data_IF_324178601388
#
_entry.id   IF_324178601388
#
_cell.length_a   1.000
_cell.length_b   1.000
_cell.length_c   1.000
_cell.angle_alpha   90.00
_cell.angle_beta   90.00
_cell.angle_gamma   90.00
#
_symmetry.space_group_name_H-M   'P 1'
#
loop_
_entity.id
_entity.type
_entity.pdbx_description
1 polymer ?
#
# COMPACT_ATOMS: atom_id res chain seq x y z
N UNK A 1 23.21 -3.76 -3.00
CA UNK A 1 23.94 -2.51 -2.75
C UNK A 1 22.88 -1.75 -2.10
N UNK A 2 23.11 -1.30 -0.76
CA UNK A 2 21.40 -0.78 0.12
C UNK A 2 22.23 1.02 0.04
N UNK A 3 20.88 1.84 -0.07
CA UNK A 3 21.55 2.97 0.51
C UNK A 3 20.16 3.66 1.01
N UNK A 4 20.04 4.14 1.67
CA UNK A 4 18.85 4.99 3.05
C UNK A 4 19.11 6.63 2.73
N UNK A 5 17.81 7.05 2.18
CA UNK A 5 17.81 8.70 2.05
C UNK A 5 16.05 8.91 2.15
N UNK A 6 16.02 10.00 3.36
CA UNK A 6 14.36 10.10 3.37
C UNK A 6 14.18 11.32 2.01
N UNK A 7 12.98 10.42 0.89
CA UNK A 7 12.14 11.91 0.02
C UNK A 7 11.42 12.34 -0.49
N UNK A 8 10.62 12.97 -1.15
CA UNK A 8 8.87 13.17 -1.58
C UNK A 8 8.98 12.30 -2.70
N UNK A 9 7.16 11.73 -3.08
CA UNK A 9 6.87 10.73 -2.77
C UNK A 9 6.90 10.56 -5.28
N UNK A 10 7.55 12.05 -5.62
CA UNK A 10 6.92 12.03 -7.32
C UNK A 10 8.21 12.10 -7.43
N UNK A 11 9.54 12.57 -6.69
CA UNK A 11 11.20 12.11 -7.03
C UNK A 11 11.18 10.86 -6.89
N UNK A 12 10.44 10.02 -6.16
CA UNK A 12 10.48 8.52 -6.33
C UNK A 12 10.26 8.18 -7.35
N UNK A 13 9.45 8.77 -8.21
CA UNK A 13 8.70 7.73 -9.41
C UNK A 13 9.71 7.82 -10.35
N UNK A 14 10.93 9.17 -10.88
CA UNK A 14 11.41 9.61 -11.60
C UNK A 14 12.71 9.51 -11.64
N UNK A 15 13.20 8.86 -10.15
CA UNK A 15 14.42 8.41 -10.05
C UNK A 15 14.93 6.63 -10.30
N UNK A 16 13.21 6.28 -9.76
CA UNK A 16 13.52 4.45 -10.14
C UNK A 16 13.52 4.13 -11.58
N UNK A 17 12.80 5.34 -12.66
CA UNK A 17 13.20 5.61 -13.87
C UNK A 17 14.50 5.42 -14.39
N UNK A 18 15.37 6.46 -13.88
CA UNK A 18 16.68 6.68 -14.02
C UNK A 18 17.24 5.27 -13.73
N UNK A 19 17.21 5.00 -12.90
CA UNK A 19 17.92 3.61 -11.77
C UNK A 19 17.59 2.16 -13.05
N UNK A 20 16.46 2.08 -13.40
CA UNK A 20 15.59 1.33 -14.53
C UNK A 20 16.52 1.54 -16.26
N UNK A 21 16.37 2.58 -16.51
CA UNK A 21 17.56 3.16 -17.68
C UNK A 21 19.05 2.71 -17.49
N UNK A 22 19.35 2.87 -16.58
CA UNK A 22 20.73 2.05 -16.38
C UNK A 22 20.50 0.13 -16.71
N UNK A 23 19.56 0.24 -16.42
CA UNK A 23 19.50 -1.51 -16.00
C UNK A 23 19.26 -2.32 -14.91
N UNK A 24 19.07 -0.90 -13.68
CA UNK A 24 18.84 -1.89 -12.07
C UNK A 24 17.39 -2.22 -11.91
N UNK A 25 17.35 -3.60 -11.35
CA UNK A 25 16.55 -3.84 -10.19
C UNK A 25 16.98 -3.34 -8.95
N UNK A 26 15.41 -2.33 -8.22
CA UNK A 26 15.56 -1.30 -7.33
C UNK A 26 14.54 -2.32 -6.38
N UNK A 27 14.83 -2.63 -4.73
CA UNK A 27 13.68 -2.80 -3.90
C UNK A 27 13.44 -1.56 -2.97
N UNK A 28 12.31 -1.02 -2.62
CA UNK A 28 12.41 0.10 -2.14
C UNK A 28 11.71 0.23 -0.88
N UNK A 29 11.97 0.26 0.53
CA UNK A 29 11.09 0.49 1.68
C UNK A 29 10.91 1.58 2.43
N UNK A 30 10.07 2.47 2.43
CA UNK A 30 10.62 3.77 2.52
C UNK A 30 11.80 4.94 2.99
N UNK A 31 12.70 4.68 3.55
CA UNK A 31 13.50 5.32 3.61
C UNK A 31 14.67 4.43 3.01
N UNK A 32 14.80 2.97 2.91
CA UNK A 32 15.73 2.15 2.64
C UNK A 32 15.94 1.69 1.35
N UNK A 33 16.66 1.75 0.89
CA UNK A 33 16.73 1.45 -0.82
C UNK A 33 17.89 0.06 -0.64
N UNK A 34 17.71 -0.76 -1.67
CA UNK A 34 18.39 -1.94 -2.41
C UNK A 34 17.73 -1.75 -3.48
N UNK A 35 19.80 -2.31 -4.39
CA UNK A 35 19.75 -2.60 -5.58
C UNK A 35 20.32 -3.52 -6.03
N UNK A 36 20.24 -4.38 -6.89
CA UNK A 36 20.27 -5.80 -7.60
C UNK A 36 20.81 -5.64 -9.02
N UNK A 37 21.36 -6.24 -9.67
CA UNK A 37 21.91 -6.20 -10.92
C UNK A 37 22.47 -7.80 -10.86
N UNK A 38 22.50 -8.73 -12.13
CA UNK A 38 23.48 -9.76 -12.39
C UNK A 38 24.27 -8.58 -13.50
N UNK A 39 25.37 -8.60 -12.50
CA UNK A 39 26.78 -8.49 -13.64
C UNK A 39 28.39 -8.49 -13.35
N UNK A 40 29.26 -8.32 -14.35
CA UNK A 40 30.56 -8.91 -13.96
C UNK A 40 31.45 -7.97 -12.68
N UNK A 41 30.76 -6.73 -13.10
CA UNK A 41 31.70 -5.77 -12.53
C UNK A 41 30.84 -4.49 -11.17
N UNK A 42 30.81 -5.14 -9.78
CA UNK A 42 29.70 -4.48 -9.22
C UNK A 42 30.40 -3.34 -8.90
N UNK A 43 31.78 -2.80 -8.29
CA UNK A 43 32.27 -1.97 -7.42
C UNK A 43 32.35 -0.73 -8.58
N UNK A 44 32.31 -0.22 -9.61
CA UNK A 44 32.39 0.58 -10.63
C UNK A 44 30.94 1.04 -10.76
N UNK A 45 30.13 0.57 -10.26
CA UNK A 45 28.89 0.92 -10.88
C UNK A 45 28.29 1.24 -9.05
N UNK A 46 28.55 0.75 -7.96
CA UNK A 46 28.47 0.84 -6.40
C UNK A 46 29.01 2.29 -6.55
N UNK A 47 30.31 3.08 -6.96
CA UNK A 47 30.77 4.20 -7.13
C UNK A 47 29.87 5.20 -8.27
N UNK A 48 29.51 4.82 -9.15
CA UNK A 48 28.76 6.00 -10.38
C UNK A 48 27.74 6.37 -9.74
N UNK A 49 26.72 5.08 -8.38
CA UNK A 49 25.90 5.46 -8.06
C UNK A 49 25.72 6.38 -6.72
N UNK A 50 27.35 6.20 -6.36
CA UNK A 50 27.41 7.15 -5.07
C UNK A 50 27.25 8.61 -5.63
N UNK A 51 28.40 8.57 -6.96
CA UNK A 51 28.54 9.86 -7.23
C UNK A 51 27.05 10.39 -8.10
N UNK A 52 26.26 9.65 -8.86
CA UNK A 52 24.74 10.33 -8.58
C UNK A 52 23.80 10.96 -7.92
N UNK A 53 24.20 10.27 -6.61
CA UNK A 53 23.64 10.97 -5.43
C UNK A 53 24.18 11.90 -4.36
N UNK A 54 25.70 12.08 -4.68
CA UNK A 54 25.97 13.48 -4.63
C UNK A 54 26.02 14.39 -5.50
N UNK A 55 25.84 14.22 -6.96
CA UNK A 55 25.16 15.04 -8.21
C UNK A 55 23.88 15.43 -8.16
N UNK A 56 23.02 14.95 -7.06
CA UNK A 56 21.62 14.98 -6.34
C UNK A 56 21.07 15.61 -5.37
N UNK A 57 21.93 16.02 -4.71
CA UNK A 57 22.45 16.59 -3.64
C UNK A 57 21.98 15.18 -2.16
N UNK A 58 22.16 13.85 -2.39
CA UNK A 58 21.49 12.84 -1.57
C UNK A 58 22.52 13.20 -0.78
N UNK A 59 22.94 13.31 0.70
CA UNK A 59 23.83 12.26 1.37
C UNK A 59 23.00 11.12 1.89
N UNK A 60 23.93 10.24 1.74
CA UNK A 60 23.26 8.42 1.97
C UNK A 60 24.18 8.57 3.24
N UNK A 61 23.51 7.67 4.09
CA UNK A 61 23.95 7.30 5.57
C UNK A 61 25.58 5.89 5.48
N UNK A 62 25.92 6.48 5.86
CA UNK A 62 27.64 5.73 5.42
C UNK A 62 27.52 4.38 6.15
N UNK A 63 27.26 4.33 7.39
CA UNK A 63 27.30 2.92 7.85
C UNK A 63 25.91 2.16 7.79
N UNK A 64 24.95 2.41 6.75
CA UNK A 64 23.95 1.86 6.10
C UNK A 64 24.17 1.24 4.60
N UNK A 65 25.41 1.60 4.24
CA UNK A 65 25.78 1.82 2.52
C UNK A 65 26.80 0.45 2.54
N UNK A 66 26.00 -0.33 1.73
CA UNK A 66 27.05 -1.88 1.71
C UNK A 66 27.95 -2.09 0.21
N UNK A 67 29.10 -2.23 0.41
CA UNK A 67 29.09 -2.80 -1.04
C UNK A 67 28.95 -3.79 -1.59
N UNK A 68 28.55 -3.97 -3.03
CA UNK A 68 27.68 -5.18 -3.46
C UNK A 68 28.68 -6.36 -2.70
N UNK A 69 27.72 -6.92 -2.40
CA UNK A 69 27.95 -8.51 -1.85
C UNK A 69 26.83 -9.59 -1.76
N UNK A 70 27.19 -11.07 -1.98
CA UNK A 70 26.34 -11.94 -1.87
C UNK A 70 25.67 -12.23 -0.89
N UNK A 71 26.02 -11.46 0.15
CA UNK A 71 25.84 -11.50 1.64
C UNK A 71 25.42 -10.77 2.07
N UNK A 72 24.27 -10.03 3.01
CA UNK A 72 23.86 -8.40 3.40
C UNK A 72 22.50 -8.66 3.71
N UNK A 73 22.77 -7.62 5.45
CA UNK A 73 21.40 -7.10 6.14
C UNK A 73 20.54 -6.57 5.50
N UNK A 74 19.57 -6.54 5.07
CA UNK A 74 18.90 -5.54 4.97
C UNK A 74 17.51 -5.57 6.15
N UNK A 75 16.56 -4.28 6.04
CA UNK A 75 15.71 -4.51 7.22
C UNK A 75 15.68 -5.28 8.73
N UNK A 76 17.11 -5.57 8.97
CA UNK A 76 17.58 -6.33 9.82
C UNK A 76 17.40 -7.70 9.64
N UNK A 77 17.45 -8.46 8.39
CA UNK A 77 17.39 -9.41 8.06
C UNK A 77 18.78 -9.91 6.93
N UNK A 78 19.58 -11.18 7.16
CA UNK A 78 20.67 -10.94 6.30
C UNK A 78 19.44 -11.99 5.20
N UNK A 79 19.99 -11.30 3.83
CA UNK A 79 19.91 -12.09 2.54
C UNK A 79 21.19 -12.60 1.91
N UNK A 80 21.54 -14.21 1.93
CA UNK A 80 22.71 -14.62 1.05
C UNK A 80 22.03 -15.18 -0.02
N UNK A 81 22.26 -14.25 -0.89
CA UNK A 81 22.30 -14.78 -2.70
C UNK A 81 22.68 -16.22 -2.94
N UNK A 82 23.78 -16.92 -2.29
CA UNK A 82 24.72 -17.96 -3.04
C UNK A 82 23.77 -19.19 -2.84
N UNK A 83 23.03 -19.11 -0.99
CA UNK A 83 22.22 -20.01 -0.29
C UNK A 83 21.12 -19.82 -0.51
N UNK A 84 20.53 -18.57 -1.25
CA UNK A 84 19.15 -18.64 -1.30
C UNK A 84 18.15 -19.00 0.27
N UNK A 85 18.96 -17.75 0.81
CA UNK A 85 18.43 -18.41 2.13
C UNK A 85 17.99 -16.85 2.82
N UNK A 86 17.07 -16.35 3.60
CA UNK A 86 16.52 -15.25 4.71
C UNK A 86 17.21 -15.70 5.88
N UNK A 87 18.03 -14.97 6.10
CA UNK A 87 18.71 -15.22 7.76
C UNK A 87 18.55 -14.00 8.92
N UNK A 88 17.80 -14.65 9.98
CA UNK A 88 18.15 -13.90 11.19
C UNK A 88 19.99 -13.35 11.47
N UNK A 89 20.38 -12.17 11.44
CA UNK A 89 21.69 -12.17 11.94
C UNK A 89 21.71 -12.47 13.51
N UNK A 90 23.18 -13.02 13.80
CA UNK A 90 23.65 -14.03 14.87
C UNK A 90 23.53 -13.08 16.05
N UNK A 91 24.18 -12.46 15.94
CA UNK A 91 23.71 -11.27 17.33
C UNK A 91 22.19 -11.26 17.46
N UNK A 92 21.17 -10.90 17.01
CA UNK A 92 19.80 -11.11 17.09
C UNK A 92 19.37 -12.42 17.10
N UNK A 93 20.25 -13.48 16.96
CA UNK A 93 19.72 -14.68 17.45
C UNK A 93 19.75 -15.54 18.90
N UNK A 94 21.06 -14.73 19.43
CA UNK A 94 21.51 -15.13 20.47
C UNK A 94 20.70 -13.95 21.69
N UNK A 95 20.17 -12.82 21.42
CA UNK A 95 19.50 -12.11 21.91
C UNK A 95 18.40 -12.87 22.33
N UNK A 96 17.55 -13.71 21.07
CA UNK A 96 16.45 -13.89 21.38
C UNK A 96 16.75 -15.66 22.10
N UNK A 97 17.63 -16.26 21.98
CA UNK A 97 17.72 -17.44 23.12
C UNK A 97 17.95 -17.01 24.39
N UNK A 98 18.76 -16.20 24.36
CA UNK A 98 18.97 -15.37 25.88
C UNK A 98 17.12 -15.39 26.76
N UNK A 99 16.73 -14.67 25.77
CA UNK A 99 15.22 -14.52 26.75
C UNK A 99 14.39 -15.65 26.46
N UNK A 100 14.27 -16.05 25.99
CA UNK A 100 14.08 -17.59 25.76
C UNK A 100 14.37 -18.93 26.80
N UNK A 101 15.57 -18.34 27.06
CA UNK A 101 16.00 -19.14 27.93
C UNK A 101 15.36 -18.66 29.48
N UNK A 102 15.45 -17.26 29.38
CA UNK A 102 14.78 -16.49 30.79
C UNK A 102 13.58 -16.83 30.81
N UNK A 103 12.66 -17.83 30.21
CA UNK A 103 11.47 -18.21 30.24
C UNK A 103 11.18 -19.34 30.54
N UNK A 104 12.10 -20.41 30.67
CA UNK A 104 12.10 -21.58 30.57
C UNK A 104 11.82 -21.83 32.31
N UNK A 105 10.90 -22.92 33.11
CA UNK A 105 10.18 -23.00 34.34
C UNK A 105 9.84 -21.76 34.39
N UNK A 106 9.20 -20.92 33.92
CA UNK A 106 8.78 -19.58 35.00
C UNK A 106 7.31 -19.73 34.94
N UNK A 107 6.37 -19.87 35.69
CA UNK A 107 5.27 -19.81 35.95
C UNK A 107 4.13 -18.40 35.75
N UNK A 108 4.90 -17.18 35.87
CA UNK A 108 4.37 -16.08 36.24
C UNK A 108 5.90 -14.63 35.26
N UNK A 109 4.94 -13.89 34.61
CA UNK A 109 5.83 -12.61 34.30
C UNK A 109 5.13 -11.32 34.11
N UNK A 110 5.52 -10.27 34.18
CA UNK A 110 4.97 -8.69 33.75
C UNK A 110 4.65 -8.65 32.77
N UNK A 111 3.73 -7.96 32.34
CA UNK A 111 3.27 -7.62 30.95
C UNK A 111 4.09 -6.95 30.22
N UNK A 112 4.79 -6.20 30.42
CA UNK A 112 6.66 -6.00 29.54
C UNK A 112 7.27 -6.99 29.31
N UNK A 113 7.43 -8.09 30.19
CA UNK A 113 8.37 -9.24 29.67
C UNK A 113 7.34 -9.77 28.63
N UNK A 114 6.02 -10.13 29.04
CA UNK A 114 5.40 -10.60 28.11
C UNK A 114 5.78 -9.90 26.36
N UNK A 115 5.24 -8.73 26.44
CA UNK A 115 5.17 -7.78 25.01
C UNK A 115 7.23 -7.93 24.60
N UNK A 116 7.37 -8.05 25.56
CA UNK A 116 9.29 -8.02 24.88
C UNK A 116 9.66 -9.36 23.97
N UNK A 117 8.82 -10.87 25.16
CA UNK A 117 9.37 -12.09 24.43
C UNK A 117 8.14 -12.03 22.58
N UNK A 118 6.85 -11.48 22.89
CA UNK A 118 6.18 -11.69 21.69
C UNK A 118 6.84 -10.94 20.39
N UNK A 119 7.12 -9.47 20.77
CA UNK A 119 7.58 -8.61 19.97
C UNK A 119 8.90 -9.27 18.94
N UNK A 120 10.03 -10.13 20.04
CA UNK A 120 11.01 -10.81 19.38
C UNK A 120 10.52 -11.85 18.43
N UNK A 121 9.69 -12.94 19.00
CA UNK A 121 9.09 -13.97 18.62
C UNK A 121 8.34 -13.52 17.12
N UNK A 122 8.19 -12.40 17.02
CA UNK A 122 7.24 -12.14 16.02
C UNK A 122 7.97 -11.59 14.36
N UNK A 123 9.08 -11.06 14.96
CA UNK A 123 10.76 -10.32 14.12
C UNK A 123 10.66 -11.96 13.71
N UNK A 124 11.24 -12.69 14.38
CA UNK A 124 11.66 -14.17 14.31
C UNK A 124 10.98 -15.03 13.18
N UNK A 125 9.43 -14.72 13.27
CA UNK A 125 8.95 -15.48 12.78
C UNK A 125 8.36 -14.69 10.86
N UNK A 126 9.31 -13.38 10.68
CA UNK A 126 9.59 -13.05 9.30
C UNK A 126 10.21 -14.51 8.72
N UNK A 127 11.12 -14.97 9.46
CA UNK A 127 12.29 -16.28 8.76
C UNK A 127 11.50 -17.36 9.24
N UNK A 128 11.12 -17.55 9.98
CA UNK A 128 10.38 -18.65 10.63
C UNK A 128 9.19 -19.07 10.35
N UNK A 129 8.69 -19.40 9.02
CA UNK A 129 7.62 -19.40 8.74
C UNK A 129 6.56 -20.17 9.89
N UNK A 130 7.23 -21.92 9.89
CA UNK A 130 6.07 -22.63 10.54
C UNK A 130 5.79 -21.89 12.01
N UNK A 131 6.85 -21.46 12.72
CA UNK A 131 6.67 -20.59 13.91
C UNK A 131 5.13 -19.76 14.09
N UNK A 132 4.58 -19.14 12.63
CA UNK A 132 4.05 -18.40 12.58
C UNK A 132 2.33 -18.74 13.32
N UNK A 133 2.13 -19.85 13.17
CA UNK A 133 1.10 -20.12 13.60
C UNK A 133 1.14 -20.55 15.37
N UNK A 134 2.08 -20.58 16.26
CA UNK A 134 2.14 -20.36 17.54
C UNK A 134 2.14 -18.85 17.80
N UNK A 135 2.47 -18.10 16.99
CA UNK A 135 1.90 -16.61 17.25
C UNK A 135 0.90 -16.19 17.25
N UNK A 136 -0.20 -16.94 17.22
CA UNK A 136 -1.47 -16.34 16.53
C UNK A 136 -1.84 -16.81 18.35
N UNK A 137 -1.40 -17.93 19.19
CA UNK A 137 -1.66 -18.29 20.54
C UNK A 137 -1.18 -17.03 21.33
N UNK A 138 0.23 -17.02 21.32
CA UNK A 138 0.60 -15.94 21.99
C UNK A 138 0.04 -14.51 21.89
N UNK A 139 -0.24 -13.75 20.47
CA UNK A 139 -0.58 -12.84 20.45
C UNK A 139 -2.29 -12.80 21.26
N UNK A 140 -2.94 -13.83 21.06
CA UNK A 140 -4.10 -14.16 21.92
C UNK A 140 -4.29 -13.84 23.38
N UNK A 141 -3.22 -14.70 23.74
CA UNK A 141 -2.89 -14.72 25.23
C UNK A 141 -2.71 -13.16 25.79
N UNK A 142 -1.54 -12.50 24.78
CA UNK A 142 -1.61 -10.98 25.02
C UNK A 142 -2.57 -10.23 25.19
N UNK A 143 -3.65 -9.89 23.75
CA UNK A 143 -4.48 -9.21 24.39
C UNK A 143 -5.43 -9.99 25.70
N UNK A 144 -5.64 -10.98 26.29
CA UNK A 144 -6.17 -11.51 27.30
C UNK A 144 -5.60 -10.78 28.67
N UNK A 145 -4.59 -10.82 28.34
CA UNK A 145 -3.68 -10.11 29.81
C UNK A 145 -3.05 -8.84 29.75
N UNK A 146 -3.95 -8.32 28.86
CA UNK A 146 -3.15 -6.72 28.69
C UNK A 146 -3.57 -5.60 29.83
N UNK A 147 -4.32 -6.05 30.12
CA UNK A 147 -5.10 -5.05 31.65
C UNK A 147 -4.60 -5.78 32.74
N UNK A 148 -4.17 -6.78 32.98
CA UNK A 148 -3.39 -7.29 34.81
C UNK A 148 -2.71 -6.82 34.64
N UNK A 149 -2.74 -6.28 36.26
CA UNK A 149 -1.99 -5.38 36.79
C UNK A 149 -1.01 -7.00 37.48
N UNK A 150 0.83 -6.30 37.42
CA UNK A 150 1.34 -7.40 38.47
C UNK A 150 1.95 -8.32 37.77
N UNK A 151 2.18 -9.45 38.14
CA UNK A 151 2.67 -11.08 37.85
C UNK A 151 1.65 -11.93 37.10
N UNK A 152 1.16 -12.12 35.63
CA UNK A 152 0.60 -12.76 35.06
C UNK A 152 1.23 -13.96 35.32
N UNK A 153 -0.13 -15.05 35.95
CA UNK A 153 0.27 -16.43 35.46
C UNK A 153 0.36 -16.94 33.67
N UNK A 154 1.48 -17.80 33.43
CA UNK A 154 1.52 -18.07 31.73
C UNK A 154 0.89 -19.91 31.66
N UNK A 155 -0.28 -19.88 31.18
CA UNK A 155 -1.22 -21.15 30.51
C UNK A 155 -0.30 -22.24 30.14
N UNK A 156 -0.88 -23.41 30.62
CA UNK A 156 0.15 -24.79 29.97
C UNK A 156 0.58 -24.57 28.58
N UNK A 157 -0.47 -23.94 27.70
CA UNK A 157 -0.49 -24.14 25.90
C UNK A 157 0.45 -23.02 25.54
N UNK A 158 0.42 -21.73 26.63
CA UNK A 158 1.61 -20.59 26.15
C UNK A 158 2.97 -21.64 26.56
N UNK A 159 3.20 -21.99 27.74
CA UNK A 159 4.92 -22.60 27.98
C UNK A 159 4.97 -23.97 26.86
N UNK A 160 4.14 -24.30 26.50
CA UNK A 160 3.99 -25.28 25.26
C UNK A 160 4.73 -24.87 23.77
N UNK A 161 4.44 -23.67 23.76
CA UNK A 161 4.39 -22.39 22.61
C UNK A 161 5.84 -21.96 22.91
N UNK A 162 6.46 -21.88 24.03
CA UNK A 162 7.78 -21.15 24.40
C UNK A 162 8.77 -22.18 24.55
N UNK A 163 8.62 -23.78 25.05
CA UNK A 163 9.18 -24.85 24.54
C UNK A 163 9.57 -25.33 22.99
N UNK A 164 8.33 -25.03 22.10
CA UNK A 164 8.51 -25.23 21.07
C UNK A 164 9.54 -24.09 20.17
N UNK A 165 9.61 -22.94 20.56
CA UNK A 165 10.33 -22.06 20.13
C UNK A 165 11.81 -22.24 20.90
N UNK A 166 11.95 -22.39 22.06
CA UNK A 166 13.27 -23.00 22.23
C UNK A 166 14.10 -24.48 22.14
N UNK A 167 13.36 -25.12 21.50
CA UNK A 167 13.73 -26.32 20.22
C UNK A 167 13.90 -26.05 19.18
N UNK A 168 13.09 -25.41 18.55
CA UNK A 168 13.13 -25.06 17.49
C UNK A 168 13.93 -23.97 16.39
N UNK A 169 14.37 -22.93 17.75
CA UNK A 169 15.45 -21.79 17.10
C UNK A 169 16.69 -22.33 16.89
N UNK A 170 17.01 -23.04 17.64
CA UNK A 170 18.54 -23.41 17.03
C UNK A 170 18.77 -24.50 15.93
N UNK A 171 17.95 -25.11 15.64
CA UNK A 171 17.62 -25.49 14.49
C UNK A 171 17.12 -25.40 12.88
N UNK A 172 16.58 -23.91 12.90
CA UNK A 172 16.00 -23.20 11.96
C UNK A 172 16.50 -21.64 11.46
N UNK A 173 17.33 -21.43 11.38
CA UNK A 173 17.59 -20.25 11.17
C UNK A 173 17.80 -19.92 8.98
N UNK A 174 17.24 -19.46 8.36
CA UNK A 174 17.69 -19.32 7.03
C UNK A 174 15.86 -20.04 6.27
N UNK A 175 15.27 -19.01 6.20
CA UNK A 175 14.10 -19.63 4.92
C UNK A 175 14.91 -19.63 3.26
N UNK A 176 14.75 -20.98 3.25
CA UNK A 176 15.53 -21.04 1.52
C UNK A 176 14.02 -20.40 0.55
N UNK A 177 14.94 -19.37 0.06
CA UNK A 177 13.54 -18.64 -0.76
C UNK A 177 12.85 -18.79 -1.90
N UNK A 178 12.80 -20.25 -2.57
CA UNK A 178 12.47 -21.20 -3.11
C UNK A 178 12.05 -22.84 -2.01
N UNK A 179 10.78 -22.87 -2.61
CA UNK A 179 10.48 -24.37 -2.13
C UNK A 179 11.27 -25.67 -3.08
N UNK A 180 11.87 -26.10 -2.65
CA UNK A 180 12.87 -27.15 -3.87
C UNK A 180 11.95 -28.59 -3.72
N UNK A 181 10.68 -28.65 -2.84
CA UNK A 181 9.45 -29.48 -2.99
C UNK A 181 8.73 -29.59 -4.24
N UNK A 182 9.00 -30.35 -5.20
CA UNK A 182 7.91 -31.18 -5.93
C UNK A 182 6.70 -31.40 -5.44
N UNK A 183 5.50 -30.80 -5.57
CA UNK A 183 4.30 -30.61 -5.06
C UNK A 183 3.94 -32.23 -6.05
N UNK A 184 3.94 -33.30 -5.42
CA UNK A 184 3.02 -34.10 -5.38
C UNK A 184 1.55 -33.66 -4.86
N UNK A 185 0.42 -34.33 -6.13
CA UNK A 185 -0.72 -33.99 -5.58
C UNK A 185 -1.63 -34.17 -4.63
N UNK A 186 -2.39 -32.95 -4.36
CA UNK A 186 -3.11 -32.76 -3.03
C UNK A 186 -3.89 -33.81 -2.27
N UNK A 187 -3.67 -34.23 -0.84
CA UNK A 187 -3.95 -35.11 -0.42
C UNK A 187 -5.45 -35.11 -0.19
N UNK A 188 -6.01 -34.02 0.11
CA UNK A 188 -7.79 -33.77 -0.07
C UNK A 188 -8.18 -32.36 -0.71
N UNK A 189 -8.98 -32.64 -1.72
CA UNK A 189 -10.23 -31.65 -2.46
C UNK A 189 -11.10 -31.71 -1.84
N UNK A 190 -11.97 -30.69 -1.23
CA UNK A 190 -13.09 -29.94 -1.16
C UNK A 190 -13.90 -29.45 -1.66
N UNK A 191 -15.11 -29.65 -2.39
CA UNK A 191 -15.99 -29.29 -2.74
C UNK A 191 -17.18 -28.54 -2.26
N UNK A 192 -17.75 -27.50 -2.32
CA UNK A 192 -18.90 -27.41 -1.76
C UNK A 192 -19.76 -26.74 -2.74
N UNK A 193 -21.38 -27.09 -3.14
CA UNK A 193 -21.92 -26.69 -4.11
C UNK A 193 -22.72 -25.38 -3.16
N UNK A 194 -22.77 -24.19 -4.39
CA UNK A 194 -23.84 -23.16 -4.14
C UNK A 194 -24.09 -23.18 -5.37
N UNK A 195 -25.60 -22.97 -5.78
CA UNK A 195 -26.26 -23.03 -6.98
C UNK A 195 -26.99 -21.23 -7.17
N UNK A 196 -26.88 -21.24 -8.22
CA UNK A 196 -27.30 -19.83 -8.41
C UNK A 196 -28.92 -19.18 -8.36
N UNK A 197 -29.41 -20.15 -7.76
CA UNK A 197 -30.92 -20.15 -7.83
C UNK A 197 -32.03 -19.97 -7.28
N UNK A 198 -31.56 -20.51 -6.05
CA UNK A 198 -32.88 -20.92 -4.56
C UNK A 198 -33.08 -22.13 -4.61
N UNK A 199 -34.26 -22.01 -3.48
CA UNK A 199 -35.03 -23.05 -3.11
C UNK A 199 -36.27 -22.61 -2.51
N UNK A 200 -37.49 -23.25 -2.81
CA UNK A 200 -38.73 -22.75 -2.74
C UNK A 200 -39.09 -22.76 -1.77
N UNK A 201 -40.71 -21.65 -1.15
CA UNK A 201 -41.46 -21.47 0.08
C UNK A 201 -42.09 -20.29 -0.56
N UNK A 202 -43.55 -20.73 -0.07
CA UNK A 202 -44.56 -19.91 0.00
C UNK A 202 -44.75 -19.02 1.07
N UNK A 203 -44.81 -17.60 1.20
CA UNK A 203 -45.32 -17.22 2.64
C UNK A 203 -45.27 -15.52 2.15
N UNK A 204 -46.68 -15.11 2.50
CA UNK A 204 -47.01 -13.94 2.25
C UNK A 204 -46.30 -12.64 2.84
N UNK A 205 -46.39 -11.01 2.14
CA UNK A 205 -45.01 -10.17 2.35
C UNK A 205 -43.39 -10.50 1.59
N UNK A 206 -43.86 -11.36 0.87
CA UNK A 206 -42.09 -11.13 -0.18
C UNK A 206 -41.90 -10.20 -0.86
N UNK A 207 -42.84 -9.17 -1.61
CA UNK A 207 -43.00 -7.83 -2.45
C UNK A 207 -42.49 -6.81 -1.44
N UNK A 208 -42.67 -6.67 0.04
CA UNK A 208 -42.47 -5.38 0.49
C UNK A 208 -40.77 -5.80 1.29
N UNK A 209 -40.68 -7.30 1.95
CA UNK A 209 -39.60 -7.32 2.20
C UNK A 209 -38.24 -7.70 1.04
N UNK A 210 -38.69 -8.06 -0.32
CA UNK A 210 -37.86 -7.37 -1.42
C UNK A 210 -37.82 -5.86 -1.82
N UNK A 211 -38.34 -5.62 -1.49
CA UNK A 211 -38.19 -4.23 -1.44
C UNK A 211 -37.28 -3.58 -0.75
N UNK A 212 -37.77 -3.97 0.91
CA UNK A 212 -36.59 -4.01 1.49
C UNK A 212 -34.99 -4.06 1.39
N UNK A 213 -35.08 -5.76 0.81
CA UNK A 213 -33.75 -5.97 0.05
C UNK A 213 -32.89 -4.88 -0.69
N UNK A 214 -33.77 -4.38 -1.48
CA UNK A 214 -33.41 -3.54 -2.73
C UNK A 214 -33.23 -2.20 -2.08
N UNK A 215 -33.39 -1.81 -1.48
CA UNK A 215 -33.42 -0.48 -1.03
C UNK A 215 -31.98 -0.60 -0.35
N UNK A 216 -31.49 -1.73 0.26
CA UNK A 216 -30.56 -2.11 1.56
C UNK A 216 -29.46 -2.26 0.09
N UNK A 217 -29.65 -2.70 -0.95
CA UNK A 217 -28.64 -3.00 -2.16
C UNK A 217 -28.59 -1.67 -2.54
N UNK A 218 -29.21 -1.24 -3.17
CA UNK A 218 -29.18 0.72 -3.45
C UNK A 218 -28.41 1.08 -2.44
N UNK A 219 -28.28 1.22 -1.80
CA UNK A 219 -27.75 2.23 -0.61
C UNK A 219 -26.67 1.33 -0.63
N UNK A 220 -26.05 0.55 -0.30
CA UNK A 220 -24.79 -0.02 -0.74
C UNK A 220 -23.87 -0.02 -1.76
N UNK A 221 -25.04 0.55 -2.52
CA UNK A 221 -24.23 0.95 -4.01
C UNK A 221 -23.90 2.31 -3.97
N UNK A 222 -24.49 2.76 -3.24
CA UNK A 222 -24.15 4.83 -3.47
C UNK A 222 -22.26 4.62 -2.71
N UNK A 223 -21.98 4.10 -2.58
CA UNK A 223 -20.26 4.24 -2.20
C UNK A 223 -19.17 3.25 -3.30
N UNK A 224 -18.54 4.24 -3.78
CA UNK A 224 -17.63 3.28 -4.17
C UNK A 224 -16.47 2.46 -3.23
N UNK A 225 -16.13 1.51 -4.43
CA UNK A 225 -15.38 0.65 -3.66
C UNK A 225 -14.02 0.79 -3.39
N UNK A 226 -13.40 2.25 -3.43
CA UNK A 226 -12.34 2.52 -2.80
C UNK A 226 -13.21 3.22 -1.26
N UNK A 227 -14.30 3.81 -1.27
CA UNK A 227 -14.87 4.12 0.20
C UNK A 227 -15.53 3.02 1.09
N UNK A 228 -16.04 1.54 0.47
CA UNK A 228 -15.77 0.69 0.75
C UNK A 228 -15.20 0.03 2.13
N UNK A 229 -13.97 -0.16 0.67
CA UNK A 229 -12.57 -0.45 1.34
C UNK A 229 -12.55 0.48 3.02
N UNK A 230 -12.32 1.92 2.83
CA UNK A 230 -11.79 2.68 3.88
C UNK A 230 -13.10 2.31 4.91
N UNK A 231 -14.74 2.32 4.64
CA UNK A 231 -15.33 2.43 6.05
C UNK A 231 -14.98 0.83 6.87
N UNK A 232 -14.72 -0.52 5.92
CA UNK A 232 -13.81 -1.07 6.99
C UNK A 232 -12.73 -1.16 7.63
N UNK A 233 -11.99 -0.50 6.85
CA UNK A 233 -10.84 0.27 7.94
C UNK A 233 -11.05 1.22 9.47
N UNK A 234 -12.47 2.29 8.77
CA UNK A 234 -12.79 3.07 10.18
C UNK A 234 -13.91 2.09 10.93
N UNK A 235 -14.26 1.07 10.14
CA UNK A 235 -14.97 0.14 11.45
C UNK A 235 -14.05 -0.81 12.40
N UNK A 236 -13.31 -1.40 11.85
CA UNK A 236 -12.20 -2.15 12.24
C UNK A 236 -11.42 -1.23 13.49
N UNK A 237 -11.16 0.28 13.33
CA UNK A 237 -10.46 0.94 14.22
C UNK A 237 -11.40 1.34 15.49
N UNK A 238 -13.12 1.35 15.27
CA UNK A 238 -13.97 1.91 16.27
C UNK A 238 -14.07 0.67 17.10
N UNK A 239 -14.38 -0.55 16.33
CA UNK A 239 -14.55 -1.42 16.99
C UNK A 239 -13.30 -2.10 18.17
N UNK A 240 -11.94 -1.89 17.89
CA UNK A 240 -10.80 -2.19 18.62
C UNK A 240 -10.61 -1.31 19.41
N UNK A 241 -11.27 0.35 19.13
CA UNK A 241 -11.00 0.79 20.48
C UNK A 241 -12.12 0.85 21.41
N UNK A 242 -13.55 0.81 20.67
CA UNK A 242 -14.38 -0.21 22.19
C UNK A 242 -13.80 -1.01 22.69
N UNK A 243 -13.75 -2.36 22.19
CA UNK A 243 -13.09 -3.43 22.98
C UNK A 243 -11.86 -2.92 24.13
N UNK A 244 -10.83 -2.37 23.45
CA UNK A 244 -9.75 -1.77 24.46
C UNK A 244 -10.03 -1.17 25.88
N UNK A 245 -11.47 -0.20 25.43
CA UNK A 245 -11.60 0.85 26.47
C UNK A 245 -12.80 0.35 26.76
N UNK A 246 -13.49 -1.01 27.05
CA UNK A 246 -14.39 -1.74 27.31
C UNK A 246 -15.57 -0.69 27.36
N UNK A 247 -16.00 0.04 26.35
CA UNK A 247 -17.31 0.64 25.98
C UNK A 247 -18.39 -0.39 24.85
N UNK A 248 -19.45 -0.15 24.75
CA UNK A 248 -20.51 -0.68 23.56
C UNK A 248 -20.30 -0.11 22.65
N UNK A 249 -20.01 -0.81 21.82
CA UNK A 249 -19.69 -0.07 20.60
C UNK A 249 -21.18 -0.13 19.78
N UNK A 250 -22.20 -0.89 20.15
CA UNK A 250 -23.27 -0.28 19.47
C UNK A 250 -24.49 -0.72 20.35
N UNK A 251 -25.58 0.12 20.96
CA UNK A 251 -25.06 1.33 20.14
C UNK A 251 -24.34 2.50 21.13
N UNK A 252 -23.95 3.41 20.12
CA UNK A 252 -22.53 4.82 20.57
C UNK A 252 -23.35 5.68 21.29
N UNK A 253 -22.72 6.08 22.55
CA UNK A 253 -23.49 7.34 23.39
C UNK A 253 -22.16 8.26 22.28
N UNK A 254 -23.29 9.42 23.16
CA UNK A 254 -21.94 10.46 22.85
C UNK A 254 -20.86 10.89 23.35
N UNK A 255 -20.61 10.64 24.65
CA UNK A 255 -19.47 10.57 25.54
C UNK A 255 -18.51 9.18 24.50
N UNK A 256 -18.57 8.14 24.18
CA UNK A 256 -18.05 7.12 23.40
C UNK A 256 -17.52 7.72 22.47
N UNK A 257 -18.10 8.39 21.45
CA UNK A 257 -17.80 9.44 20.17
C UNK A 257 -16.82 10.47 20.54
N UNK A 258 -17.00 11.48 21.75
CA UNK A 258 -16.26 12.46 22.11
C UNK A 258 -14.99 11.84 22.93
N UNK A 259 -14.72 10.65 23.27
CA UNK A 259 -13.71 10.11 24.01
C UNK A 259 -12.80 9.41 22.54
N UNK A 260 -14.07 8.48 21.61
CA UNK A 260 -12.93 7.81 20.15
C UNK A 260 -12.71 9.43 19.24
N UNK A 261 -12.82 10.68 19.31
CA UNK A 261 -12.42 11.47 18.46
C UNK A 261 -11.09 12.02 19.27
N UNK A 262 -10.91 11.86 20.49
CA UNK A 262 -10.02 12.27 21.39
C UNK A 262 -8.61 11.51 21.62
N UNK A 263 -9.49 10.03 21.06
CA UNK A 263 -8.29 8.89 21.29
C UNK A 263 -7.50 8.93 19.86
N UNK A 264 -8.15 8.86 18.64
CA UNK A 264 -8.18 9.44 17.10
C UNK A 264 -6.97 10.73 16.70
N UNK A 265 -7.04 11.86 17.51
CA UNK A 265 -6.38 12.60 17.42
C UNK A 265 -5.08 12.33 18.07
N UNK A 266 -4.61 11.88 18.43
CA UNK A 266 -3.31 10.78 19.39
C UNK A 266 -2.25 10.42 17.96
N UNK A 267 -3.20 9.78 17.47
CA UNK A 267 -2.43 9.23 15.84
C UNK A 267 -2.45 10.47 14.45
N UNK A 268 -3.83 10.56 14.58
CA UNK A 268 -4.23 11.85 13.52
C UNK A 268 -3.66 12.83 13.70
N UNK A 269 -2.84 13.61 12.70
CA UNK A 269 -2.78 15.24 12.30
C UNK A 269 -3.60 15.95 12.31
N UNK A 270 -4.75 15.47 11.14
CA UNK A 270 -5.91 16.12 10.43
C UNK A 270 -7.02 15.79 11.30
N UNK A 271 -7.51 17.17 11.39
CA UNK A 271 -8.92 17.07 11.98
C UNK A 271 -9.93 16.29 11.18
N UNK A 272 -9.78 16.54 9.85
CA UNK A 272 -10.93 15.96 8.33
C UNK A 272 -10.85 14.11 8.95
N UNK A 273 -9.26 14.10 8.92
CA UNK A 273 -9.69 12.48 8.94
C UNK A 273 -10.26 12.40 10.25
N UNK A 274 -10.01 12.79 11.19
CA UNK A 274 -10.90 12.22 12.47
C UNK A 274 -12.66 12.25 11.80
N UNK A 275 -12.90 13.22 11.90
CA UNK A 275 -14.33 13.32 11.01
C UNK A 275 -14.98 12.09 9.90
N UNK A 276 -13.78 12.05 9.51
CA UNK A 276 -14.04 11.38 8.18
C UNK A 276 -14.09 9.36 9.17
N UNK A 277 -13.51 8.74 9.99
CA UNK A 277 -13.15 8.03 11.04
C UNK A 277 -14.73 8.07 11.36
N UNK A 278 -15.13 9.29 12.15
CA UNK A 278 -16.49 9.16 13.64
C UNK A 278 -17.49 9.06 12.01
N UNK A 279 -17.66 9.80 10.75
CA UNK A 279 -18.64 9.12 10.17
C UNK A 279 -18.76 8.12 9.33
N UNK A 280 -17.32 7.11 9.39
CA UNK A 280 -17.24 5.60 9.12
C UNK A 280 -18.40 4.99 10.26
N UNK A 281 -18.44 5.28 11.49
CA UNK A 281 -19.32 5.02 12.49
C UNK A 281 -20.93 5.08 12.32
N UNK A 282 -20.93 6.39 11.86
CA UNK A 282 -22.13 7.00 11.67
C UNK A 282 -22.83 6.24 10.54
N UNK A 283 -22.40 5.42 9.04
CA UNK A 283 -22.34 4.63 8.46
C UNK A 283 -22.37 3.36 9.30
N UNK A 284 -22.20 2.56 9.74
CA UNK A 284 -22.36 1.79 10.79
C UNK A 284 -23.48 1.87 11.03
N UNK A 285 -23.96 2.46 11.90
CA UNK A 285 -25.30 2.30 12.82
C UNK A 285 -26.09 2.38 11.67
N UNK A 286 -26.09 3.62 10.66
CA UNK A 286 -27.27 3.57 9.58
C UNK A 286 -27.32 2.41 9.27
N UNK A 287 -26.03 1.29 8.71
CA UNK A 287 -26.68 -0.27 8.07
C UNK A 287 -26.70 -1.07 8.91
N UNK A 288 -27.15 -0.91 10.37
CA UNK A 288 -27.92 -1.59 11.29
C UNK A 288 -29.19 -1.30 12.11
N UNK A 289 -29.26 -0.38 11.09
CA UNK A 289 -31.04 0.51 11.51
C UNK A 289 -31.48 0.95 12.68
N UNK A 290 -29.47 1.39 13.34
CA UNK A 290 -29.76 2.36 14.89
C UNK A 290 -29.45 3.68 14.68
N UNK A 291 -29.91 4.13 15.35
CA UNK A 291 -29.59 5.72 15.61
C UNK A 291 -28.20 6.01 16.20
N UNK A 292 -27.59 7.33 15.16
CA UNK A 292 -26.28 7.89 16.22
C UNK A 292 -26.23 9.32 16.74
N UNK A 293 -25.64 9.68 17.26
CA UNK A 293 -25.24 10.21 18.02
C UNK A 293 -24.85 11.90 17.13
N UNK A 294 -26.18 12.78 17.25
CA UNK A 294 -26.37 14.20 16.06
C UNK A 294 -24.66 15.03 16.14
N UNK A 295 -23.65 14.75 15.15
CA UNK A 295 -22.30 15.50 15.29
C UNK A 295 -22.72 16.96 15.19
N UNK A 296 -23.90 17.73 14.78
CA UNK A 296 -23.91 18.76 15.19
C UNK A 296 -24.13 19.28 16.76
N UNK A 297 -24.29 18.72 17.63
CA UNK A 297 -24.12 19.33 18.93
C UNK A 297 -22.95 19.76 19.41
N UNK A 298 -23.25 20.91 20.34
CA UNK A 298 -22.14 22.10 21.09
C UNK A 298 -20.78 21.26 21.20
N UNK A 299 -21.28 20.33 22.65
CA UNK A 299 -20.13 19.31 22.74
C UNK A 299 -19.32 19.15 21.79
N UNK A 300 -19.36 18.20 20.63
CA UNK A 300 -18.90 17.95 19.72
C UNK A 300 -18.17 19.22 18.84
N UNK A 301 -18.68 20.04 18.71
CA UNK A 301 -18.09 21.13 18.12
C UNK A 301 -17.00 21.61 18.50
N UNK A 302 -17.47 22.24 19.74
CA UNK A 302 -16.32 22.32 21.34
C UNK A 302 -14.80 21.39 21.04
N UNK A 303 -15.30 20.65 20.76
CA UNK A 303 -14.49 19.68 21.20
C UNK A 303 -12.83 19.52 19.85
N UNK A 304 -13.88 19.38 18.69
CA UNK A 304 -13.11 19.51 17.34
C UNK A 304 -12.39 20.48 17.05
N UNK A 305 -13.09 22.06 17.86
CA UNK A 305 -12.55 23.30 18.33
C UNK A 305 -11.20 23.38 18.88
N UNK A 306 -11.04 23.21 20.03
CA UNK A 306 -10.01 22.39 20.82
C UNK A 306 -8.95 21.66 20.22
N UNK A 307 -9.36 20.55 20.07
CA UNK A 307 -8.21 19.65 19.40
C UNK A 307 -7.66 20.25 17.99
N UNK A 308 -8.21 21.07 16.92
CA UNK A 308 -7.62 21.66 15.84
C UNK A 308 -6.69 22.58 16.69
N UNK A 309 -6.93 23.20 17.75
CA UNK A 309 -6.46 24.38 18.09
C UNK A 309 -4.98 23.74 18.88
N UNK A 310 -5.02 22.65 19.43
CA UNK A 310 -4.28 22.28 20.52
C UNK A 310 -3.04 21.66 19.03
N UNK A 311 -3.49 20.77 18.29
CA UNK A 311 -2.86 20.23 16.92
C UNK A 311 -3.39 20.89 15.70
N UNK A 312 -2.25 22.26 15.52
CA UNK A 312 -2.60 22.71 14.37
C UNK A 312 -1.62 21.90 13.29
N UNK A 313 -1.88 21.72 12.35
CA UNK A 313 -2.05 20.66 11.35
C UNK A 313 -1.60 21.49 10.01
N UNK A 314 -0.66 21.55 9.11
CA UNK A 314 -0.35 22.34 7.52
C UNK A 314 -0.10 20.77 7.18
N UNK A 315 -1.27 20.83 6.15
CA UNK A 315 -1.13 19.57 5.15
C UNK A 315 0.20 20.10 4.57
N UNK A 316 0.78 19.09 4.28
CA UNK A 316 1.94 18.76 3.31
C UNK A 316 1.33 18.33 2.11
N UNK A 317 1.91 19.94 1.00
CA UNK A 317 1.02 19.38 0.05
C UNK A 317 2.73 18.99 -0.89
N UNK A 318 2.28 18.34 -1.97
CA UNK A 318 3.34 17.64 -2.72
C UNK A 318 3.80 19.19 -3.79
N UNK A 319 5.34 19.38 -3.73
CA UNK A 319 6.05 20.42 -4.65
C UNK A 319 4.98 20.53 -6.49
N UNK A 320 4.62 21.31 -6.64
CA UNK A 320 4.23 21.41 -7.99
C UNK A 320 5.26 21.05 -8.38
N UNK A 321 5.19 19.95 -10.16
CA UNK A 321 6.03 19.71 -11.24
C UNK A 321 6.38 21.15 -11.99
N UNK A 322 7.14 21.52 -12.02
CA UNK A 322 7.63 22.89 -12.71
C UNK A 322 8.33 22.22 -14.24
N UNK A 323 8.20 22.91 -15.18
CA UNK A 323 8.64 22.90 -16.55
C UNK A 323 10.30 22.85 -16.51
N UNK A 324 11.00 23.75 -16.02
CA UNK A 324 12.56 22.86 -15.60
C UNK A 324 12.88 21.68 -15.17
N UNK A 325 11.93 21.26 -13.79
CA UNK A 325 11.83 19.75 -13.76
C UNK A 325 11.57 18.67 -15.05
N UNK A 326 11.05 19.34 -15.75
CA UNK A 326 10.79 18.09 -16.71
C UNK A 326 11.77 18.59 -17.83
N UNK A 327 12.41 19.81 -17.70
CA UNK A 327 14.15 19.73 -18.77
C UNK A 327 14.54 19.05 -17.88
N UNK A 328 15.06 19.23 -16.95
CA UNK A 328 16.08 17.98 -16.04
C UNK A 328 15.95 16.64 -16.42
N UNK A 329 14.76 16.29 -16.22
CA UNK A 329 14.15 14.66 -16.31
C UNK A 329 14.87 14.39 -18.00
N UNK A 330 14.49 15.24 -18.88
CA UNK A 330 14.82 14.60 -20.36
C UNK A 330 16.19 14.59 -20.42
N UNK A 331 17.47 15.01 -19.74
CA UNK A 331 18.35 15.12 -19.92
C UNK A 331 18.94 13.27 -19.43
N UNK A 332 17.93 12.41 -18.85
CA UNK A 332 17.61 10.94 -19.06
C UNK A 332 17.15 10.50 -19.40
N UNK A 333 16.52 11.14 -20.44
CA UNK A 333 15.64 10.17 -21.11
C UNK A 333 16.00 10.13 -22.77
N UNK A 334 16.22 8.57 -23.45
CA UNK A 334 16.03 8.42 -24.61
C UNK A 334 14.93 8.19 -25.73
N UNK A 335 14.36 9.90 -26.25
CA UNK A 335 13.22 9.62 -26.99
C UNK A 335 13.33 8.72 -28.15
N UNK A 336 14.11 8.48 -28.89
CA UNK A 336 14.40 7.24 -29.39
C UNK A 336 13.88 5.46 -29.04
N UNK A 337 13.81 5.50 -27.80
CA UNK A 337 13.22 4.48 -26.97
C UNK A 337 12.01 4.08 -26.71
N UNK A 338 11.35 2.98 -27.26
CA UNK A 338 10.04 3.20 -27.07
C UNK A 338 9.28 3.47 -25.61
N UNK A 339 10.21 2.53 -24.88
CA UNK A 339 9.46 3.20 -23.18
C UNK A 339 9.33 4.12 -22.67
N UNK A 340 11.00 5.61 -22.95
CA UNK A 340 11.01 6.65 -22.62
C UNK A 340 10.16 7.44 -23.24
N UNK A 341 9.65 7.18 -24.61
CA UNK A 341 8.81 8.51 -25.08
C UNK A 341 7.31 8.15 -24.79
N UNK A 342 7.46 6.60 -24.13
CA UNK A 342 5.51 6.57 -23.31
C UNK A 342 5.93 7.28 -21.89
N UNK A 343 6.57 7.00 -21.25
CA UNK A 343 6.87 8.18 -19.79
C UNK A 343 6.81 8.96 -19.73
N UNK A 344 7.65 9.79 -21.43
CA UNK A 344 7.24 11.24 -21.28
C UNK A 344 6.47 11.52 -21.98
N UNK A 345 5.68 11.15 -22.66
CA UNK A 345 4.61 11.08 -22.89
C UNK A 345 3.50 11.37 -21.79
N UNK A 346 3.26 10.27 -20.60
CA UNK A 346 2.55 10.14 -19.57
C UNK A 346 3.02 11.24 -18.56
N UNK A 347 4.35 11.96 -18.30
CA UNK A 347 4.02 12.99 -17.56
C UNK A 347 3.51 14.10 -18.28
N UNK A 348 3.85 14.45 -19.50
CA UNK A 348 3.01 15.43 -20.03
C UNK A 348 1.73 15.63 -19.73
N UNK A 349 0.87 14.74 -20.25
CA UNK A 349 -0.60 14.15 -20.07
C UNK A 349 -1.22 14.24 -17.86
N UNK A 350 -0.12 13.90 -17.39
CA UNK A 350 0.47 13.77 -15.99
C UNK A 350 -0.37 15.55 -15.30
N UNK A 351 0.91 16.76 -15.97
CA UNK A 351 1.19 17.98 -15.90
C UNK A 351 0.37 18.28 -16.27
N UNK A 352 -0.08 18.69 -17.88
CA UNK A 352 -0.98 19.60 -18.74
C UNK A 352 -2.42 19.73 -18.29
N UNK A 353 -2.60 17.93 -18.05
CA UNK A 353 -3.97 17.33 -18.00
C UNK A 353 -4.15 18.23 -16.40
N UNK A 354 -3.44 18.49 -15.49
CA UNK A 354 -3.43 18.40 -14.19
C UNK A 354 -4.88 16.94 -13.60
N UNK A 355 -4.25 15.93 -14.48
CA UNK A 355 -5.02 14.54 -14.26
C UNK A 355 -4.44 13.88 -13.02
N UNK A 356 -5.45 13.09 -12.58
CA UNK A 356 -5.37 12.09 -11.88
C UNK A 356 -4.51 10.69 -12.14
N UNK A 357 -3.43 10.29 -11.97
CA UNK A 357 -2.92 9.27 -12.29
C UNK A 357 -3.94 8.07 -12.99
N UNK A 358 -4.88 7.97 -11.97
CA UNK A 358 -6.05 7.00 -11.96
C UNK A 358 -7.19 7.14 -13.22
N UNK A 359 -6.99 8.32 -13.67
CA UNK A 359 -7.41 8.65 -15.32
C UNK A 359 -6.54 7.99 -16.40
N UNK A 360 -4.89 8.25 -16.15
CA UNK A 360 -4.05 7.59 -17.14
C UNK A 360 -3.74 6.44 -17.23
N UNK A 361 -3.71 5.92 -16.16
CA UNK A 361 -3.14 4.62 -16.21
C UNK A 361 -4.04 3.36 -15.45
N UNK A 362 -4.13 2.07 -15.10
CA UNK A 362 -4.66 1.16 -14.32
C UNK A 362 -4.17 1.15 -13.32
N UNK A 363 -4.58 0.45 -12.33
CA UNK A 363 -4.26 -0.10 -11.14
C UNK A 363 -3.46 -1.48 -11.12
N UNK A 364 -3.89 -2.28 -12.26
CA UNK A 364 -3.26 -3.74 -13.01
C UNK A 364 -3.59 -3.87 -14.19
N UNK A 365 -3.17 -4.69 -14.78
CA UNK A 365 -3.39 -5.17 -16.12
C UNK A 365 -4.98 -5.40 -16.40
N UNK A 366 -5.44 -6.34 -15.56
CA UNK A 366 -6.70 -7.04 -15.53
C UNK A 366 -7.55 -6.13 -15.06
N UNK A 367 -7.81 -4.60 -14.70
CA UNK A 367 -7.92 -3.91 -13.83
C UNK A 367 -8.32 -3.25 -15.51
N UNK A 368 -7.87 -3.01 -16.10
CA UNK A 368 -8.19 -2.55 -17.65
C UNK A 368 -9.33 -2.54 -18.05
N UNK A 369 -10.69 -1.34 -18.23
CA UNK A 369 -11.57 -1.00 -18.36
C UNK A 369 -11.78 0.21 -20.04
N UNK A 370 -12.06 0.18 -21.30
CA UNK A 370 -11.55 0.67 -21.88
C UNK A 370 -12.81 2.09 -21.72
N UNK A 371 -13.92 1.47 -21.12
CA UNK A 371 -15.16 2.66 -20.53
C UNK A 371 -14.60 3.62 -19.79
N UNK A 372 -13.82 3.02 -18.25
CA UNK A 372 -13.60 4.04 -17.32
C UNK A 372 -12.38 4.27 -17.51
N UNK A 373 -11.38 3.73 -18.28
CA UNK A 373 -9.59 4.52 -18.53
C UNK A 373 -9.80 5.04 -19.61
N UNK A 374 -8.27 5.88 -20.00
CA UNK A 374 -7.95 6.88 -21.32
C UNK A 374 -7.55 5.41 -22.36
N UNK A 375 -8.21 5.94 -23.60
CA UNK A 375 -7.87 4.92 -24.65
C UNK A 375 -7.30 5.71 -25.30
N UNK A 376 -6.82 4.99 -26.53
CA UNK A 376 -6.48 5.80 -27.85
C UNK A 376 -7.49 6.65 -28.57
N UNK A 377 -8.38 6.08 -28.53
CA UNK A 377 -9.49 6.66 -29.33
C UNK A 377 -10.33 7.63 -28.46
N UNK A 378 -9.85 8.10 -27.37
CA UNK A 378 -10.14 9.52 -26.13
C UNK A 378 -9.52 9.91 -26.52
N UNK A 379 -8.32 10.11 -27.37
CA UNK A 379 -7.52 11.14 -27.52
C UNK A 379 -7.72 12.04 -28.81
N UNK A 380 -8.34 12.90 -28.92
CA UNK A 380 -8.51 13.41 -30.58
C UNK A 380 -7.40 14.44 -30.85
N UNK A 381 -6.66 13.56 -31.77
CA UNK A 381 -5.33 14.94 -32.67
C UNK A 381 -5.97 16.07 -33.49
N UNK A 382 -5.92 16.82 -33.81
CA UNK A 382 -5.75 18.28 -34.83
C UNK A 382 -4.41 19.16 -35.17
N UNK A 383 -3.93 19.52 -36.15
CA UNK A 383 -2.76 20.50 -36.21
C UNK A 383 -2.39 21.15 -34.85
N UNK A 384 -3.04 21.72 -34.81
CA UNK A 384 -2.73 22.96 -33.25
C UNK A 384 -2.79 22.20 -32.02
N UNK A 385 -4.20 21.44 -31.61
CA UNK A 385 -4.02 20.73 -30.13
C UNK A 385 -4.55 19.27 -30.79
N UNK A 386 -4.39 18.89 -29.53
CA UNK A 386 -4.97 17.19 -29.13
C UNK A 386 -6.52 17.15 -27.83
N UNK A 387 -7.22 16.58 -28.25
CA UNK A 387 -8.71 16.61 -27.37
C UNK A 387 -8.86 15.41 -26.36
N UNK A 388 -7.97 15.29 -25.48
CA UNK A 388 -8.23 14.43 -24.52
C UNK A 388 -9.54 14.36 -23.05
N UNK A 389 -10.16 12.85 -24.04
CA UNK A 389 -11.83 13.24 -23.20
C UNK A 389 -11.60 12.16 -22.19
N UNK A 390 -12.21 12.57 -21.18
CA UNK A 390 -12.23 11.54 -19.89
C UNK A 390 -13.73 11.44 -19.34
N UNK A 391 -14.62 10.57 -19.79
CA UNK A 391 -16.09 10.16 -19.46
C UNK A 391 -15.87 9.34 -17.90
N UNK A 392 -14.98 8.82 -17.42
CA UNK A 392 -15.25 8.39 -16.29
C UNK A 392 -13.58 9.03 -15.18
N UNK A 393 -13.82 9.60 -13.78
CA UNK A 393 -13.30 10.16 -12.93
C UNK A 393 -13.42 9.79 -11.66
N UNK A 394 -12.67 10.23 -10.25
CA UNK A 394 -13.32 9.75 -9.27
C UNK A 394 -14.65 10.65 -9.10
N UNK A 395 -15.07 11.88 -9.91
CA UNK A 395 -16.25 12.64 -9.68
C UNK A 395 -17.34 12.55 -10.62
N UNK A 396 -16.69 11.29 -11.44
CA UNK A 396 -17.72 11.23 -12.99
C UNK A 396 -18.08 9.49 -12.95
N UNK A 397 -18.57 9.10 -11.88
CA UNK A 397 -18.99 7.79 -11.47
C UNK A 397 -20.54 7.17 -12.26
N UNK A 398 -21.16 7.98 -12.76
CA UNK A 398 -22.55 8.10 -13.47
C UNK A 398 -22.55 8.51 -14.56
N UNK A 399 -21.74 8.82 -15.60
CA UNK A 399 -21.73 9.39 -17.09
C UNK A 399 -22.05 10.90 -16.81
N UNK A 400 -22.71 11.01 -15.83
CA UNK A 400 -23.19 12.34 -15.86
C UNK A 400 -22.61 13.68 -16.32
N UNK A 401 -21.53 13.30 -16.86
CA UNK A 401 -20.49 14.42 -17.89
C UNK A 401 -19.45 14.26 -18.51
N UNK A 402 -19.02 14.52 -19.56
CA UNK A 402 -18.02 14.17 -20.53
C UNK A 402 -16.83 15.51 -20.31
N UNK A 403 -16.03 14.88 -19.59
CA UNK A 403 -14.50 16.11 -20.02
C UNK A 403 -13.71 16.15 -20.83
N UNK A 404 -13.75 17.26 -21.81
CA UNK A 404 -13.13 17.84 -22.72
C UNK A 404 -11.66 18.19 -22.54
N UNK A 405 -10.53 18.09 -22.17
CA UNK A 405 -9.70 18.73 -21.78
C UNK A 405 -8.50 18.97 -23.36
N UNK A 406 -8.17 20.30 -23.77
CA UNK A 406 -7.20 20.20 -24.57
C UNK A 406 -5.75 20.84 -24.40
N UNK A 407 -4.81 19.78 -24.99
CA UNK A 407 -3.98 20.06 -25.23
C UNK A 407 -3.33 20.60 -26.01
N UNK A 408 -2.30 21.89 -26.21
CA UNK A 408 -2.07 23.07 -27.14
C UNK A 408 -0.97 22.46 -27.38
N UNK A 409 -0.79 22.20 -29.14
CA UNK A 409 0.64 22.49 -29.53
C UNK A 409 1.50 23.44 -29.03
N UNK A 410 2.73 23.52 -28.78
CA UNK A 410 3.66 24.28 -28.37
C UNK A 410 4.46 24.21 -29.48
N UNK A 411 5.03 25.33 -30.21
CA UNK A 411 5.70 24.99 -31.35
C UNK A 411 7.30 25.18 -30.40
N UNK A 412 8.17 24.79 -31.78
CA UNK A 412 9.38 24.89 -31.31
C UNK A 412 9.65 24.14 -29.85
N UNK A 413 8.73 23.74 -29.41
CA UNK A 413 9.38 23.88 -28.04
C UNK A 413 9.57 21.87 -27.84
N UNK A 414 10.73 22.03 -27.15
CA UNK A 414 10.75 20.21 -26.59
C UNK A 414 9.62 19.46 -25.27
N UNK A 415 9.18 20.72 -24.36
CA UNK A 415 8.07 20.29 -23.56
C UNK A 415 6.56 20.39 -24.43
N UNK A 416 6.20 19.77 -25.58
CA UNK A 416 5.40 19.98 -26.30
C UNK A 416 4.67 18.50 -26.09
N UNK A 417 3.48 18.18 -25.60
CA UNK A 417 2.70 17.17 -25.14
C UNK A 417 1.71 16.56 -26.43
N UNK A 418 1.54 17.78 -27.96
CA UNK A 418 1.11 16.93 -28.93
C UNK A 418 2.10 16.63 -29.68
N UNK A 419 3.39 17.09 -29.44
CA UNK A 419 4.60 16.35 -30.19
C UNK A 419 5.08 15.42 -29.60
N UNK A 420 5.05 15.31 -28.40
CA UNK A 420 5.15 13.71 -27.82
C UNK A 420 4.51 12.71 -27.80
N UNK A 421 3.10 12.97 -27.76
CA UNK A 421 1.73 12.25 -28.15
C UNK A 421 1.99 11.91 -29.26
N UNK A 422 2.35 12.63 -30.39
CA UNK A 422 2.47 12.11 -31.82
C UNK A 422 3.48 11.31 -32.14
N UNK A 423 4.64 11.51 -31.10
CA UNK A 423 5.96 10.85 -31.89
C UNK A 423 5.13 9.17 -31.39
N UNK A 424 4.91 8.74 -30.05
CA UNK A 424 4.98 8.20 -29.49
C UNK A 424 3.95 6.99 -30.18
N UNK A 425 2.69 7.52 -30.70
CA UNK A 425 1.85 6.76 -31.68
C UNK A 425 2.62 6.26 -32.77
N UNK A 426 3.45 7.16 -33.33
CA UNK A 426 4.27 6.42 -34.63
C UNK A 426 5.33 5.74 -34.42
N UNK A 427 6.16 5.25 -33.50
CA UNK A 427 6.91 4.71 -32.48
C UNK A 427 5.89 3.09 -32.19
N UNK A 428 4.61 3.43 -31.71
CA UNK A 428 4.03 2.49 -30.63
C UNK A 428 2.23 2.43 -31.50
N UNK A 429 2.04 1.91 -32.47
CA UNK A 429 0.94 1.69 -32.78
C UNK A 429 -0.17 1.17 -32.46
N UNK A 430 -1.31 0.82 -31.82
CA UNK A 430 -2.18 0.58 -31.03
C UNK A 430 -3.83 0.54 -31.74
N UNK A 431 -4.61 0.08 -31.29
CA UNK A 431 -6.21 -0.13 -31.60
C UNK A 431 -6.86 0.93 -30.81
N UNK A 432 -7.66 1.57 -31.26
CA UNK A 432 -7.97 2.91 -30.21
C UNK A 432 -8.77 2.33 -29.07
N UNK A 433 -9.03 1.28 -29.19
CA UNK A 433 -9.58 0.89 -27.68
C UNK A 433 -8.54 0.32 -26.58
N UNK A 434 -7.25 0.23 -27.46
CA UNK A 434 -6.11 0.07 -26.31
C UNK A 434 -5.55 0.96 -25.34
N UNK A 435 -5.19 0.72 -23.74
CA UNK A 435 -4.91 1.88 -22.97
C UNK A 435 -4.27 3.06 -23.89
N UNK A 436 -4.13 4.24 -23.67
CA UNK A 436 -3.20 5.20 -24.09
C UNK A 436 -1.84 5.43 -24.18
N UNK A 437 -1.53 4.44 -23.03
CA UNK A 437 -0.12 4.35 -23.10
C UNK A 437 -0.01 2.64 -22.60
N UNK A 438 0.62 2.64 -23.68
CA UNK A 438 1.83 0.98 -23.81
C UNK A 438 2.63 1.10 -24.23
N UNK A 439 3.73 -0.01 -23.99
CA UNK A 439 4.96 -0.39 -23.15
C UNK A 439 4.92 -1.53 -24.86
N UNK A 440 6.08 -1.74 -25.91
CA UNK A 440 6.41 -2.77 -26.76
C UNK A 440 7.32 -3.64 -25.53
N UNK A 441 7.08 -5.08 -25.47
CA UNK A 441 8.16 -5.64 -24.72
C UNK A 441 7.33 -7.40 -25.37
N UNK A 442 8.76 -8.00 -25.72
CA UNK A 442 8.98 -9.13 -26.33
C UNK A 442 8.31 -9.32 -27.43
N UNK A 443 7.53 -8.45 -28.90
CA UNK A 443 6.54 -8.46 -29.56
C UNK A 443 5.18 -7.88 -29.27
N UNK A 444 4.85 -7.83 -27.54
CA UNK A 444 3.48 -7.74 -27.05
C UNK A 444 3.19 -6.42 -26.98
N UNK A 445 2.48 -5.38 -26.86
CA UNK A 445 1.66 -4.33 -26.31
C UNK A 445 1.49 -4.61 -24.75
N UNK A 446 1.90 -4.18 -23.71
CA UNK A 446 1.96 -3.90 -22.42
C UNK A 446 1.42 -2.83 -21.88
N UNK A 447 -0.09 -2.78 -21.08
CA UNK A 447 -0.08 -1.02 -20.31
C UNK A 447 0.28 -1.24 -19.38
N UNK A 448 0.73 0.09 -19.37
CA UNK A 448 1.60 1.00 -18.16
C UNK A 448 0.86 0.78 -16.80
N UNK A 449 0.62 0.21 -16.01
CA UNK A 449 0.02 0.43 -14.77
C UNK A 449 0.59 1.40 -13.59
N UNK A 450 -0.27 1.44 -12.91
CA UNK A 450 0.24 2.15 -10.86
C UNK A 450 0.83 1.79 -11.07
N UNK A 451 1.48 0.27 -10.44
CA UNK A 451 3.01 -0.23 -10.09
C UNK A 451 3.92 0.39 -10.79
N UNK A 452 3.98 0.47 -11.91
CA UNK A 452 4.93 0.88 -13.42
C UNK A 452 4.94 2.40 -13.05
N UNK A 453 4.09 3.15 -12.67
CA UNK A 453 4.06 4.42 -12.52
C UNK A 453 4.78 5.46 -11.12
N UNK A 454 4.54 4.44 -10.34
CA UNK A 454 4.98 4.35 -9.06
C UNK A 454 6.47 4.10 -8.67
N UNK A 455 6.92 2.58 -8.92
CA UNK A 455 7.44 2.06 -8.51
C UNK A 455 8.14 2.00 -7.40
N UNK A 456 7.18 1.62 -6.01
CA UNK A 456 6.54 0.64 -4.51
C UNK A 456 6.46 -0.29 -5.72
N UNK A 457 7.86 -1.20 -5.60
CA UNK A 457 8.53 -2.62 -5.48
C UNK A 457 9.73 -2.65 -4.89
#
# INVERSE_FOLDING_TARGET
>A
MFSSANLPTFHQCSRIYIYRLKGFDIINYLDDFAVQKRLKTPLKLFKELENLFLSCGIEESTHKAFSPSHRMEFLGIICDTVKLTLEIPDDKLKDIRSILGSWEGRQSAKLRDIQSLIGKLNFLATCVRPGRVFMSRLLNWLREVYDRKGYISIPSNINKDIVWWQKFVPLYNGISMMSLEEWSKPDEIFSSDSCITGCGGWFSDVQFKQLEKDVKKSTKSAFAVGTKKNLVSQWRAFLLFCFYFDVAPIPVTFKTINCYAQFLSRSFKSTDSIRNYINGVKIMHFYLDLPFPPLDNFEFKLLMAGISRVKQHCPRQARPITPDLLKEMLKFLDLDNCTDIVYWCLFFFAFFLMSRKSNLVPDSVDSFDCKRQLTRGKVFMHERVAIVVFEWTKTIQCGERILKIPLVKIDDSILCPVTAYNRMCRMIPAPEESPAFVIKRNASLKTVTYKQFQSKT
#
